data_IF_195194783388
#
_entry.id   IF_195194783388
#
_cell.length_a   1.000
_cell.length_b   1.000
_cell.length_c   1.000
_cell.angle_alpha   90.00
_cell.angle_beta   90.00
_cell.angle_gamma   90.00
#
_symmetry.space_group_name_H-M   'P 1'
#
loop_
_entity.id
_entity.type
_entity.pdbx_description
1 polymer ?
#
# COMPACT_ATOMS: atom_id res chain seq x y z
N UNK A 1 32.81 -11.02 -6.16
CA UNK A 1 31.42 -11.62 -5.52
C UNK A 1 30.67 -10.91 -5.24
N UNK A 2 29.29 -12.03 -6.40
CA UNK A 2 28.11 -11.29 -6.61
C UNK A 2 27.72 -10.91 -5.00
N UNK A 3 26.92 -9.85 -4.82
CA UNK A 3 26.88 -9.27 -3.55
C UNK A 3 25.02 -9.12 -3.33
N UNK A 4 24.52 -10.51 -3.69
CA UNK A 4 22.91 -11.36 -3.39
C UNK A 4 22.54 -11.05 -1.98
N UNK A 5 23.75 -10.88 -0.82
CA UNK A 5 23.33 -10.78 0.58
C UNK A 5 22.66 -9.01 1.34
N UNK A 6 23.00 -8.20 0.41
CA UNK A 6 22.25 -7.59 0.61
C UNK A 6 21.22 -6.90 0.33
N UNK A 7 20.16 -7.79 -0.67
CA UNK A 7 19.18 -7.40 -0.65
C UNK A 7 18.22 -7.62 0.48
N UNK A 8 18.31 -8.93 0.75
CA UNK A 8 18.32 -9.50 1.96
C UNK A 8 18.23 -8.97 3.17
N UNK A 9 19.19 -9.12 3.41
CA UNK A 9 19.75 -7.93 4.70
C UNK A 9 19.24 -6.42 4.70
N UNK A 10 18.80 -5.95 3.16
CA UNK A 10 17.86 -4.65 3.78
C UNK A 10 16.45 -5.14 3.24
N UNK A 11 15.59 -6.37 3.30
CA UNK A 11 14.77 -6.16 3.20
C UNK A 11 14.16 -6.44 5.01
N UNK A 12 15.45 -7.63 5.57
CA UNK A 12 14.77 -7.88 6.53
C UNK A 12 14.91 -6.42 7.77
N UNK A 13 15.63 -5.82 7.22
CA UNK A 13 15.98 -4.48 8.30
C UNK A 13 14.34 -3.49 7.95
N UNK A 14 14.06 -3.77 6.70
CA UNK A 14 13.07 -2.87 6.27
C UNK A 14 12.04 -2.92 7.05
N UNK A 15 11.79 -4.47 7.22
CA UNK A 15 10.40 -5.16 7.73
C UNK A 15 10.57 -4.71 9.24
N UNK A 16 11.71 -4.86 10.05
CA UNK A 16 11.94 -5.33 11.23
C UNK A 16 12.27 -4.05 12.29
N UNK A 17 13.10 -3.24 11.70
CA UNK A 17 13.60 -2.35 12.05
C UNK A 17 12.90 -1.03 11.64
N UNK A 18 13.17 -0.61 10.18
CA UNK A 18 12.68 0.74 9.71
C UNK A 18 11.54 0.95 9.94
N UNK A 19 10.21 -0.32 9.45
CA UNK A 19 8.84 -0.20 9.43
C UNK A 19 8.14 0.37 11.04
N UNK A 20 8.97 -0.40 12.03
CA UNK A 20 8.25 -0.57 13.21
C UNK A 20 8.90 0.36 13.93
N UNK A 21 10.50 0.44 14.11
CA UNK A 21 10.90 1.24 15.28
C UNK A 21 11.53 2.63 14.66
N UNK A 22 11.87 2.45 13.44
CA UNK A 22 12.31 4.15 12.67
C UNK A 22 10.81 4.65 12.43
N UNK A 23 10.11 4.39 11.82
CA UNK A 23 8.84 4.86 11.55
C UNK A 23 7.97 5.08 11.91
N UNK A 24 7.65 3.85 12.64
CA UNK A 24 6.35 3.13 13.72
C UNK A 24 4.91 3.50 12.86
N UNK A 25 4.75 2.73 11.64
CA UNK A 25 3.80 2.59 11.23
C UNK A 25 2.54 2.30 11.33
N UNK A 26 1.22 2.37 10.99
CA UNK A 26 0.34 1.53 11.62
C UNK A 26 0.74 0.43 11.16
N UNK A 27 -0.22 -0.85 11.74
CA UNK A 27 0.10 -2.13 11.74
C UNK A 27 -0.48 -2.49 10.43
N UNK A 28 -1.56 -2.07 9.51
CA UNK A 28 -2.59 -2.20 8.77
C UNK A 28 -1.05 -1.89 7.11
N UNK A 29 -0.26 -0.67 7.43
CA UNK A 29 0.55 -0.11 6.57
C UNK A 29 1.74 -0.98 6.33
N UNK A 30 2.36 -1.57 7.72
CA UNK A 30 3.81 -2.43 7.82
C UNK A 30 2.90 -4.07 7.13
N UNK A 31 1.33 -4.58 7.15
CA UNK A 31 0.85 -5.46 6.41
C UNK A 31 0.90 -5.27 5.08
N UNK A 32 0.34 -4.23 4.78
CA UNK A 32 -0.11 -3.84 3.34
C UNK A 32 2.24 -3.81 2.60
N UNK A 33 2.47 -3.45 3.24
CA UNK A 33 4.18 -3.44 2.96
C UNK A 33 4.78 -4.29 2.33
N UNK A 34 4.94 -5.05 3.63
CA UNK A 34 4.66 -6.69 4.08
C UNK A 34 4.59 -7.90 2.60
N UNK A 35 3.17 -7.49 2.16
CA UNK A 35 2.20 -8.63 1.59
C UNK A 35 2.63 -7.56 -0.27
N UNK A 36 2.89 -6.48 -0.11
CA UNK A 36 3.81 -6.36 -1.38
C UNK A 36 4.81 -6.76 -1.61
N UNK A 37 5.72 -6.77 -0.59
CA UNK A 37 7.04 -7.92 -0.61
C UNK A 37 6.91 -8.77 -1.06
N UNK A 38 5.95 -9.36 -0.34
CA UNK A 38 5.68 -10.98 -0.50
C UNK A 38 5.47 -11.83 -1.85
N UNK A 39 4.30 -10.77 -2.82
CA UNK A 39 4.34 -10.58 -4.19
C UNK A 39 5.28 -10.22 -5.52
N UNK A 40 6.50 -9.10 -4.85
CA UNK A 40 7.69 -8.79 -5.53
C UNK A 40 8.90 -10.00 -5.50
N UNK A 41 8.54 -11.01 -4.40
CA UNK A 41 9.53 -11.85 -4.21
C UNK A 41 9.25 -13.32 -4.61
N UNK A 42 10.24 -14.29 -4.91
CA UNK A 42 12.33 -13.62 -4.77
C UNK A 42 12.11 -13.13 -6.67
N UNK A 43 13.35 -12.45 -6.32
CA UNK A 43 13.85 -11.33 -7.39
C UNK A 43 15.59 -11.20 -6.73
N UNK A 44 16.15 -11.52 -7.99
CA UNK A 44 17.95 -11.51 -7.90
C UNK A 44 18.02 -9.81 -7.78
N UNK A 45 17.60 -9.08 -8.24
CA UNK A 45 17.73 -8.08 -8.34
C UNK A 45 16.65 -6.71 -8.69
N UNK A 46 16.84 -5.52 -7.93
CA UNK A 46 15.87 -4.74 -7.89
C UNK A 46 15.88 -3.24 -8.68
N UNK A 47 15.25 -3.74 -10.02
CA UNK A 47 15.42 -2.52 -10.84
C UNK A 47 14.44 -1.61 -11.32
N UNK A 48 14.37 -0.61 -11.99
CA UNK A 48 13.36 0.31 -12.23
C UNK A 48 12.47 -0.51 -13.28
N UNK A 49 12.96 -0.84 -14.15
CA UNK A 49 12.26 -1.77 -15.11
C UNK A 49 11.69 -3.00 -14.87
N UNK A 50 11.92 -3.59 -13.79
CA UNK A 50 11.51 -5.21 -12.98
C UNK A 50 10.20 -4.03 -12.28
N UNK A 51 10.37 -3.62 -11.65
CA UNK A 51 9.36 -2.49 -10.65
C UNK A 51 8.11 -2.20 -11.66
N UNK A 52 8.79 -1.70 -12.74
CA UNK A 52 7.54 -1.39 -14.04
C UNK A 52 6.93 -2.48 -14.60
N UNK A 53 7.64 -3.59 -15.04
CA UNK A 53 7.23 -5.33 -15.37
C UNK A 53 6.39 -5.53 -13.96
N UNK A 54 6.21 -5.52 -13.25
CA UNK A 54 5.77 -5.76 -11.62
C UNK A 54 4.52 -5.15 -11.52
N UNK A 55 4.65 -3.79 -11.56
CA UNK A 55 3.74 -2.98 -11.28
C UNK A 55 2.56 -3.46 -12.45
N UNK A 56 2.73 -3.13 -13.40
CA UNK A 56 2.17 -3.36 -14.98
C UNK A 56 1.48 -4.39 -15.02
N UNK A 57 2.20 -5.38 -15.01
CA UNK A 57 1.18 -7.35 -14.67
C UNK A 57 0.16 -7.09 -13.44
N UNK A 58 0.68 -6.73 -11.99
CA UNK A 58 -0.12 -6.68 -11.29
C UNK A 58 -1.82 -6.14 -11.37
N UNK A 59 -1.20 -4.60 -12.09
CA UNK A 59 -2.74 -3.84 -12.50
C UNK A 59 -3.41 -4.58 -13.36
N UNK A 60 -2.93 -5.11 -14.21
CA UNK A 60 -3.55 -5.92 -15.21
C UNK A 60 -3.84 -7.20 -14.62
N UNK A 61 -3.58 -8.13 -14.25
CA UNK A 61 -3.78 -9.65 -13.77
C UNK A 61 -4.65 -9.67 -12.74
N UNK A 62 -4.56 -9.05 -11.83
CA UNK A 62 -5.33 -9.01 -10.95
C UNK A 62 -6.61 -7.73 -11.27
N UNK A 63 -6.54 -7.03 -11.65
CA UNK A 63 -7.70 -5.62 -11.95
C UNK A 63 -7.33 -4.72 -11.15
N UNK A 64 -6.04 -4.23 -10.09
CA UNK A 64 -6.15 -3.35 -8.94
C UNK A 64 -6.36 -1.87 -9.42
N UNK A 65 -6.94 -0.93 -8.74
CA UNK A 65 -7.02 0.00 -9.00
C UNK A 65 -5.46 0.77 -9.10
N UNK A 66 -5.50 1.97 -9.42
CA UNK A 66 -4.60 3.07 -9.83
C UNK A 66 -3.63 3.32 -8.14
N UNK A 67 -4.82 3.26 -7.21
CA UNK A 67 -4.78 3.36 -6.09
C UNK A 67 -4.06 2.35 -5.38
N UNK A 68 -4.73 1.02 -5.42
CA UNK A 68 -3.22 0.23 -4.79
C UNK A 68 -2.24 -0.44 -5.65
N UNK A 69 -1.94 0.14 -6.80
CA UNK A 69 -0.24 0.34 -7.56
C UNK A 69 -0.04 1.45 -7.34
N UNK A 70 -0.78 2.45 -6.75
CA UNK A 70 0.47 3.49 -6.12
C UNK A 70 0.92 3.03 -4.42
N UNK A 71 -0.06 1.96 -3.92
CA UNK A 71 0.05 1.66 -2.53
C UNK A 71 1.47 0.60 -3.11
N UNK A 72 1.49 -0.19 -3.33
CA UNK A 72 2.93 -1.26 -3.52
C UNK A 72 3.61 -0.34 -4.28
N UNK A 73 3.93 0.97 -5.41
CA UNK A 73 5.57 1.49 -5.92
C UNK A 73 5.52 3.04 -4.33
N UNK A 74 4.62 2.91 -3.10
CA UNK A 74 4.83 3.40 -2.06
C UNK A 74 6.27 2.73 -0.99
N UNK A 75 5.40 1.19 -0.83
CA UNK A 75 6.36 0.36 -0.29
C UNK A 75 7.90 0.38 -0.97
N UNK A 76 7.71 -0.19 -2.29
CA UNK A 76 9.27 0.09 -2.85
C UNK A 76 10.14 0.73 -3.29
N UNK A 77 9.11 2.41 -3.27
CA UNK A 77 10.14 3.93 -2.85
C UNK A 77 10.42 4.09 -1.22
N UNK A 78 10.30 3.58 -0.61
CA UNK A 78 10.60 3.38 1.09
C UNK A 78 11.56 2.38 0.99
N UNK A 79 11.38 1.23 0.45
CA UNK A 79 12.49 -0.15 0.50
C UNK A 79 13.82 0.70 -0.11
N UNK A 80 13.49 1.41 -1.42
CA UNK A 80 14.57 2.11 -2.10
C UNK A 80 15.29 3.25 -1.66
N UNK A 81 14.72 3.90 -0.56
CA UNK A 81 14.88 5.00 0.01
C UNK A 81 16.17 4.63 1.08
N UNK A 82 15.63 3.26 1.43
CA UNK A 82 16.34 2.33 3.01
C UNK A 82 17.64 2.18 2.77
N UNK A 83 17.75 1.63 0.91
CA UNK A 83 18.71 0.68 0.83
C UNK A 83 20.33 1.45 0.17
N UNK A 84 19.48 2.55 -0.54
CA UNK A 84 20.42 4.06 -0.91
C UNK A 84 20.73 4.81 0.01
N UNK A 85 20.36 5.14 1.40
CA UNK A 85 20.58 5.73 2.45
C UNK A 85 21.87 4.81 3.14
N UNK A 86 22.19 3.42 3.15
CA UNK A 86 22.38 2.48 2.86
C UNK A 86 23.63 1.73 2.37
N UNK A 87 23.61 2.12 1.36
CA UNK A 87 24.48 1.45 0.38
C UNK A 87 24.73 2.37 -0.70
N UNK A 88 26.11 3.07 -0.82
CA UNK A 88 26.29 3.99 -1.89
C UNK A 88 26.49 3.04 -3.10
N UNK A 89 27.05 2.05 -3.76
CA UNK A 89 26.76 1.09 -4.42
C UNK A 89 25.86 1.40 -5.62
N UNK A 90 24.42 1.55 -4.73
CA UNK A 90 22.78 0.86 -5.10
C UNK A 90 22.27 2.36 -5.13
N UNK A 91 23.02 3.65 -4.05
CA UNK A 91 22.45 5.04 -4.31
C UNK A 91 21.90 5.39 -6.02
N UNK A 92 22.49 4.88 -6.89
CA UNK A 92 22.07 5.82 -8.41
C UNK A 92 20.88 5.10 -8.65
N UNK A 93 20.61 3.32 -8.61
CA UNK A 93 19.65 2.43 -8.96
C UNK A 93 18.53 2.85 -7.67
N UNK A 94 18.56 2.87 -6.85
CA UNK A 94 17.57 3.28 -5.69
C UNK A 94 17.15 4.79 -6.03
N UNK A 95 17.75 5.68 -6.44
CA UNK A 95 17.12 6.94 -7.28
C UNK A 95 16.23 6.94 -8.30
N UNK A 96 16.88 5.87 -9.39
CA UNK A 96 15.88 5.97 -10.51
C UNK A 96 14.93 5.27 -10.22
N UNK A 97 14.86 4.23 -8.82
CA UNK A 97 13.49 3.19 -8.87
C UNK A 97 12.65 4.80 -7.80
N UNK A 98 13.28 5.24 -6.82
CA UNK A 98 12.35 6.57 -6.81
C UNK A 98 11.94 8.14 -7.44
N UNK A 99 12.12 7.34 -8.59
CA UNK A 99 11.72 8.82 -10.00
C UNK A 99 10.40 8.06 -10.74
N UNK A 100 10.45 6.63 -10.10
CA UNK A 100 8.90 6.66 -11.01
C UNK A 100 7.75 7.03 -10.14
N UNK A 101 7.08 7.94 -11.59
CA UNK A 101 5.69 8.36 -10.92
C UNK A 101 4.60 7.70 -10.17
N UNK A 102 3.97 8.06 -9.22
CA UNK A 102 2.98 7.26 -8.87
C UNK A 102 1.57 7.78 -10.18
N UNK A 103 0.66 6.89 -10.84
CA UNK A 103 -0.23 7.12 -11.70
C UNK A 103 -0.83 8.24 -10.77
N UNK A 104 -2.12 9.09 -11.82
CA UNK A 104 -2.64 10.22 -11.19
C UNK A 104 -4.43 9.30 -11.06
N UNK A 105 -4.66 9.34 -9.75
CA UNK A 105 -6.25 8.78 -9.18
C UNK A 105 -6.94 9.53 -8.93
N UNK A 106 -8.12 9.82 -9.68
CA UNK A 106 -9.59 10.42 -8.94
C UNK A 106 -9.48 10.40 -7.55
N UNK A 107 -9.63 11.61 -6.78
CA UNK A 107 -10.22 11.34 -5.23
C UNK A 107 -11.47 11.04 -5.56
N UNK A 108 -12.43 10.12 -4.81
CA UNK A 108 -13.47 9.78 -4.59
C UNK A 108 -14.04 11.18 -3.99
N UNK A 109 -15.19 12.05 -5.00
CA UNK A 109 -16.08 12.97 -4.34
C UNK A 109 -16.46 12.58 -2.78
N UNK A 110 -16.30 12.73 -1.95
CA UNK A 110 -17.61 12.85 -0.84
C UNK A 110 -18.73 13.61 -0.73
N UNK A 111 -19.39 12.69 -1.74
CA UNK A 111 -21.13 13.31 -1.42
C UNK A 111 -21.94 13.23 -0.23
N UNK A 112 -22.32 14.52 0.31
CA UNK A 112 -23.18 14.19 1.25
C UNK A 112 -24.63 14.14 1.22
N UNK A 113 -25.29 13.37 2.13
CA UNK A 113 -26.73 13.05 2.28
C UNK A 113 -27.49 13.88 2.50
N UNK A 114 -28.62 14.37 1.57
CA UNK A 114 -29.51 15.38 2.03
C UNK A 114 -30.73 14.84 2.77
N UNK A 115 -31.59 15.57 3.88
CA UNK A 115 -32.26 15.23 4.58
C UNK A 115 -33.07 13.78 4.20
N UNK A 116 -33.90 14.24 3.29
CA UNK A 116 -34.59 12.70 2.56
C UNK A 116 -34.09 11.31 2.35
N UNK A 117 -32.80 11.36 2.13
CA UNK A 117 -31.78 10.41 1.75
C UNK A 117 -31.56 9.84 3.00
N UNK A 118 -30.81 10.96 3.89
CA UNK A 118 -30.55 10.26 5.05
C UNK A 118 -32.11 8.94 5.95
N UNK A 119 -33.06 9.59 6.53
CA UNK A 119 -34.41 9.44 6.13
C UNK A 119 -34.77 8.14 5.71
N UNK A 120 -34.64 7.58 4.65
CA UNK A 120 -34.58 6.72 4.07
C UNK A 120 -33.66 5.81 3.95
N UNK A 121 -32.21 6.30 4.66
CA UNK A 121 -30.95 5.19 5.00
C UNK A 121 -31.30 4.48 6.46
N UNK A 122 -31.88 5.71 7.50
CA UNK A 122 -32.08 5.34 8.73
C UNK A 122 -33.43 4.76 8.53
N UNK A 123 -34.62 4.51 7.96
CA UNK A 123 -35.92 3.62 8.04
C UNK A 123 -35.40 2.52 7.80
N UNK A 124 -34.07 1.54 6.78
CA UNK A 124 -33.70 0.61 6.32
C UNK A 124 -33.66 -0.51 7.48
N UNK A 125 -33.11 -0.45 8.51
CA UNK A 125 -33.03 -1.40 9.83
C UNK A 125 -34.49 -1.82 10.21
N UNK A 126 -34.56 -3.54 9.97
CA UNK A 126 -35.95 -4.16 10.71
C UNK A 126 -35.47 -3.72 12.27
N UNK A 127 -35.71 -2.42 13.18
CA UNK A 127 -36.31 -2.45 14.30
C UNK A 127 -36.73 -3.55 15.35
N UNK A 128 -37.06 -4.85 14.88
CA UNK A 128 -37.95 -5.56 14.96
C UNK A 128 -37.35 -6.59 16.19
N UNK A 129 -35.79 -6.59 15.15
CA UNK A 129 -34.88 -7.52 16.14
C UNK A 129 -33.26 -6.77 15.94
N UNK A 130 -33.04 -7.45 17.13
CA UNK A 130 -31.55 -7.31 17.86
C UNK A 130 -30.73 -6.42 16.89
N UNK A 131 -30.48 -7.25 15.63
CA UNK A 131 -29.50 -6.66 15.04
C UNK A 131 -29.82 -5.37 14.03
N UNK A 132 -31.31 -5.29 13.57
CA UNK A 132 -31.47 -4.06 13.31
C UNK A 132 -31.38 -2.40 14.28
N UNK A 133 -32.09 -3.23 15.56
CA UNK A 133 -31.72 -2.01 16.87
C UNK A 133 -30.29 -1.42 16.66
N UNK A 134 -29.47 -2.75 16.55
CA UNK A 134 -27.78 -2.32 16.55
C UNK A 134 -27.47 -1.37 15.72
N UNK A 135 -27.94 -1.82 14.13
CA UNK A 135 -27.50 -1.22 12.46
C UNK A 135 -28.00 0.36 12.71
N UNK A 136 -29.26 0.38 13.16
CA UNK A 136 -29.85 1.74 13.35
C UNK A 136 -29.56 2.67 14.05
N UNK A 137 -28.99 1.84 15.52
CA UNK A 137 -28.23 2.73 16.60
C UNK A 137 -26.88 3.07 15.92
N UNK A 138 -26.17 2.64 15.29
CA UNK A 138 -25.11 2.58 14.76
C UNK A 138 -24.71 3.82 13.57
N UNK A 139 -25.96 4.13 12.50
CA UNK A 139 -26.17 5.24 11.40
C UNK A 139 -26.61 6.25 12.18
N UNK A 140 -26.90 6.60 13.54
CA UNK A 140 -27.19 7.75 14.33
C UNK A 140 -25.87 8.64 14.63
N UNK A 141 -25.09 7.60 14.57
CA UNK A 141 -23.81 8.50 15.21
C UNK A 141 -22.41 8.45 14.06
#
# INVERSE_FOLDING_TARGET
MKDESLLGAGIRRFLLEHLVAERNLSRNTQASYRDTLTLLLPLEELTPAIVRKFLDHRQRDRRCSEATRNQRLATIHSLARLIGMRSPVNLARCSEIRAIPFKKTAKAAIGYLEKAEMDVLLGQPDRRVSLGVRDHALLLF
#
